data_IF_334800117589
#
_entry.id   IF_334800117589
#
_cell.length_a   1.000
_cell.length_b   1.000
_cell.length_c   1.000
_cell.angle_alpha   90.00
_cell.angle_beta   90.00
_cell.angle_gamma   90.00
#
_symmetry.space_group_name_H-M   'P 1'
#
loop_
_entity.id
_entity.type
_entity.pdbx_description
1 polymer ?
#
# COMPACT_ATOMS: atom_id res chain seq x y z
N UNK A 1 7.82 -38.73 -44.52
CA UNK A 1 8.56 -37.48 -45.05
C UNK A 1 7.90 -36.61 -44.40
N UNK A 2 8.08 -35.84 -43.39
CA UNK A 2 7.59 -34.59 -42.97
C UNK A 2 8.36 -33.87 -42.04
N UNK A 3 9.05 -32.47 -42.46
CA UNK A 3 10.07 -32.30 -41.74
C UNK A 3 9.11 -31.35 -40.89
N UNK A 4 9.10 -30.91 -39.97
CA UNK A 4 8.66 -29.93 -38.58
C UNK A 4 9.45 -28.80 -38.53
N UNK A 5 9.77 -27.78 -39.17
CA UNK A 5 10.39 -26.39 -38.83
C UNK A 5 10.19 -25.83 -37.66
N UNK A 6 10.75 -25.91 -36.56
CA UNK A 6 10.72 -24.68 -35.50
C UNK A 6 10.88 -23.89 -35.85
N UNK A 7 10.33 -22.50 -35.58
CA UNK A 7 10.36 -20.92 -35.30
C UNK A 7 10.52 -20.58 -33.99
N UNK A 8 11.42 -20.08 -33.44
CA UNK A 8 11.64 -19.91 -32.21
C UNK A 8 12.07 -18.22 -32.92
N UNK A 9 10.86 -17.24 -32.96
CA UNK A 9 11.24 -15.95 -33.00
C UNK A 9 11.70 -15.70 -31.60
N UNK A 10 12.67 -15.10 -32.19
CA UNK A 10 13.59 -14.06 -31.05
C UNK A 10 13.67 -12.88 -31.15
N UNK A 11 12.25 -12.25 -30.94
CA UNK A 11 12.31 -10.99 -31.00
C UNK A 11 13.08 -9.82 -29.87
N UNK A 12 13.98 -9.24 -30.59
CA UNK A 12 14.70 -8.36 -29.70
C UNK A 12 13.32 -7.23 -28.72
N UNK A 13 13.78 -7.40 -27.85
CA UNK A 13 13.15 -6.58 -26.34
C UNK A 13 13.83 -5.55 -26.09
N UNK A 14 13.37 -4.45 -26.64
CA UNK A 14 13.88 -3.24 -26.48
C UNK A 14 14.07 -2.88 -25.08
N UNK A 15 15.38 -2.45 -24.63
CA UNK A 15 15.53 -2.83 -22.63
C UNK A 15 14.78 -1.06 -22.25
N UNK A 16 14.20 -0.83 -21.72
CA UNK A 16 13.11 0.33 -21.16
C UNK A 16 13.86 0.77 -20.03
N UNK A 17 14.27 2.36 -19.91
CA UNK A 17 15.03 2.39 -18.65
C UNK A 17 13.75 3.24 -17.79
N UNK A 18 14.52 2.69 -16.08
CA UNK A 18 13.43 3.15 -15.19
C UNK A 18 12.49 4.27 -14.96
N UNK A 19 12.93 5.14 -15.57
CA UNK A 19 12.08 6.38 -15.55
C UNK A 19 11.23 6.09 -16.68
N UNK A 20 11.00 5.53 -17.61
CA UNK A 20 9.78 5.12 -18.35
C UNK A 20 8.36 4.59 -17.29
N UNK A 21 9.04 4.33 -16.38
CA UNK A 21 7.67 3.34 -15.17
C UNK A 21 7.51 4.53 -14.37
N UNK A 22 8.26 5.85 -14.47
CA UNK A 22 7.85 6.50 -12.95
C UNK A 22 6.63 7.16 -12.63
N UNK A 23 5.89 6.96 -13.90
CA UNK A 23 4.36 7.38 -13.82
C UNK A 23 3.22 6.69 -13.09
N UNK A 24 4.38 4.83 -13.01
CA UNK A 24 3.51 4.19 -12.62
C UNK A 24 3.68 3.63 -10.83
N UNK A 25 4.85 4.19 -10.38
CA UNK A 25 5.70 3.60 -9.04
C UNK A 25 6.06 4.88 -8.54
N UNK A 26 5.65 5.97 -8.83
CA UNK A 26 5.88 7.43 -7.57
C UNK A 26 4.25 7.43 -7.42
N UNK A 27 4.77 7.83 -5.63
CA UNK A 27 3.57 8.46 -5.52
C UNK A 27 3.23 9.48 -4.99
N UNK A 28 1.95 10.50 -5.63
CA UNK A 28 1.63 11.67 -6.09
C UNK A 28 1.60 12.00 -4.86
N UNK A 29 1.85 11.96 -3.18
CA UNK A 29 1.22 12.51 -2.30
C UNK A 29 2.76 13.03 -1.67
N UNK A 30 3.77 12.12 -2.04
CA UNK A 30 5.30 12.58 -1.48
C UNK A 30 6.80 13.04 -2.81
N UNK A 31 5.82 12.40 -3.73
CA UNK A 31 6.39 12.52 -5.14
C UNK A 31 7.65 11.75 -5.39
N UNK A 32 7.70 11.05 -4.25
CA UNK A 32 9.17 9.88 -4.26
C UNK A 32 8.42 8.63 -4.80
N UNK A 33 9.70 7.40 -5.22
CA UNK A 33 8.94 6.20 -5.04
C UNK A 33 7.80 5.61 -4.35
N UNK A 34 7.42 4.79 -4.88
CA UNK A 34 6.34 3.70 -3.66
C UNK A 34 6.99 2.93 -2.32
N UNK A 35 6.76 3.69 -1.35
CA UNK A 35 7.78 2.49 -0.50
C UNK A 35 6.45 1.60 0.50
N UNK A 36 6.29 0.59 0.77
CA UNK A 36 5.52 -0.05 0.95
C UNK A 36 3.57 0.08 0.36
N UNK A 37 3.79 -0.46 -0.34
CA UNK A 37 2.56 -0.38 -1.58
C UNK A 37 1.59 -0.29 -0.80
N UNK A 38 0.51 1.09 -0.57
CA UNK A 38 -0.71 0.49 -0.11
C UNK A 38 -1.97 1.01 -0.78
N UNK A 39 -2.83 0.32 -1.78
CA UNK A 39 -3.78 0.72 -2.79
C UNK A 39 -5.48 1.07 -1.73
N UNK A 40 -6.25 1.70 -2.82
CA UNK A 40 -7.57 1.91 -2.48
C UNK A 40 -7.98 1.13 -2.96
N UNK A 41 -9.10 0.05 -2.70
CA UNK A 41 -9.86 -0.99 -3.48
C UNK A 41 -10.70 -0.10 -4.03
N UNK A 42 -11.47 0.44 -4.23
CA UNK A 42 -12.38 1.31 -4.60
C UNK A 42 -12.21 2.21 -6.43
N UNK A 43 -10.91 2.71 -6.07
CA UNK A 43 -10.60 3.55 -7.36
C UNK A 43 -9.17 3.11 -7.46
N UNK A 44 -8.20 2.04 -6.70
CA UNK A 44 -7.22 1.65 -7.55
C UNK A 44 -5.86 2.43 -7.76
N UNK A 45 -5.90 3.66 -6.97
CA UNK A 45 -4.76 4.18 -6.93
C UNK A 45 -4.16 4.05 -5.33
N UNK A 46 -2.65 3.86 -6.24
CA UNK A 46 -1.75 3.34 -4.90
C UNK A 46 -0.46 4.28 -4.54
N UNK A 47 -0.16 3.91 -3.19
CA UNK A 47 0.32 5.32 -2.11
C UNK A 47 1.18 4.85 -1.70
N UNK A 48 2.08 4.82 -0.97
CA UNK A 48 3.08 4.79 0.44
C UNK A 48 2.42 4.46 1.35
N UNK A 49 2.61 3.55 2.23
CA UNK A 49 1.46 2.72 3.54
C UNK A 49 1.70 4.36 4.26
N UNK A 50 2.86 4.96 4.88
CA UNK A 50 2.80 6.01 5.67
C UNK A 50 2.20 7.17 4.80
N UNK A 51 2.13 7.54 3.75
CA UNK A 51 1.42 8.72 3.07
C UNK A 51 -0.26 8.42 3.11
N UNK A 52 -1.00 7.60 2.46
CA UNK A 52 -2.00 7.28 2.49
C UNK A 52 -2.68 7.41 4.13
N UNK A 53 -2.29 6.81 5.15
CA UNK A 53 -2.39 7.06 6.51
C UNK A 53 -2.08 8.29 6.75
N UNK A 54 -2.09 9.07 6.67
CA UNK A 54 -0.96 10.04 7.49
C UNK A 54 -2.08 11.21 6.36
N UNK A 55 -2.85 11.04 5.36
CA UNK A 55 -3.60 11.71 4.77
C UNK A 55 -4.89 11.39 5.17
N UNK A 56 -5.06 10.36 5.38
CA UNK A 56 -7.01 9.98 6.08
C UNK A 56 -7.16 9.94 7.58
N UNK A 57 -5.80 10.96 8.00
CA UNK A 57 -6.26 11.54 9.32
C UNK A 57 -6.78 13.22 9.16
N UNK A 58 -6.69 13.50 7.96
CA UNK A 58 -7.38 14.95 7.49
C UNK A 58 -8.18 14.79 6.88
N UNK A 59 -8.31 14.07 5.99
CA UNK A 59 -9.56 13.93 4.70
C UNK A 59 -9.23 12.42 4.56
N UNK A 60 -11.04 12.05 4.62
CA UNK A 60 -11.22 10.70 4.33
C UNK A 60 -11.65 10.31 2.29
N UNK A 61 -10.81 11.26 1.86
CA UNK A 61 -11.20 11.37 0.39
C UNK A 61 -9.77 10.59 -0.14
N UNK A 62 -10.10 10.10 -1.80
CA UNK A 62 -8.36 9.65 -2.15
C UNK A 62 -7.59 10.93 -2.70
N UNK A 63 -6.18 11.00 -2.69
CA UNK A 63 -5.58 12.06 -2.82
C UNK A 63 -5.22 12.66 -4.12
N UNK A 64 -6.04 11.12 -5.50
CA UNK A 64 -5.47 11.39 -6.48
C UNK A 64 -7.06 11.76 -7.25
N UNK A 65 -8.08 11.39 -6.75
CA UNK A 65 -9.61 11.36 -7.50
C UNK A 65 -10.58 11.92 -6.80
N UNK A 66 -10.57 11.87 -5.25
CA UNK A 66 -11.89 12.46 -4.26
C UNK A 66 -13.49 11.79 -4.74
N UNK A 67 -13.22 10.90 -5.37
CA UNK A 67 -14.49 10.18 -6.05
C UNK A 67 -15.26 9.81 -4.83
N UNK A 68 -14.82 8.75 -4.09
CA UNK A 68 -15.76 8.41 -3.28
C UNK A 68 -14.85 8.37 -1.46
N UNK A 69 -15.49 8.68 -0.35
CA UNK A 69 -14.88 8.57 1.07
C UNK A 69 -14.06 7.07 1.06
N UNK A 70 -12.68 6.96 1.40
CA UNK A 70 -11.92 6.09 1.98
C UNK A 70 -12.61 5.37 3.19
N UNK A 71 -12.45 4.13 3.74
CA UNK A 71 -12.42 3.64 4.98
C UNK A 71 -11.19 3.23 4.77
N UNK A 72 -11.29 2.55 6.33
CA UNK A 72 -9.90 1.75 6.40
C UNK A 72 -10.06 0.45 6.05
N UNK A 73 -11.17 0.25 5.80
CA UNK A 73 -11.38 -1.55 4.96
C UNK A 73 -11.16 -1.05 3.22
N UNK A 74 -11.30 -0.08 3.01
CA UNK A 74 -10.87 -0.04 1.80
C UNK A 74 -9.01 -0.43 1.35
N UNK A 75 -8.54 -0.10 2.10
CA UNK A 75 -6.96 -0.26 1.92
C UNK A 75 -6.48 -1.63 2.24
N UNK A 76 -5.79 -1.61 1.06
CA UNK A 76 -5.18 -3.10 1.11
C UNK A 76 -3.33 -2.77 0.70
N UNK A 77 -2.50 -3.72 1.33
CA UNK A 77 -0.83 -3.51 1.16
C UNK A 77 -0.95 -4.33 -0.14
N UNK A 78 -0.16 -3.97 -1.66
CA UNK A 78 0.29 -4.23 -2.85
C UNK A 78 1.30 -4.80 -2.72
N UNK A 79 1.51 -5.85 -2.19
CA UNK A 79 3.19 -6.76 -2.00
C UNK A 79 3.60 -7.01 -3.44
N UNK A 80 2.27 -7.50 -4.34
CA UNK A 80 2.83 -7.53 -6.05
C UNK A 80 3.73 -6.12 -6.38
N UNK A 81 2.93 -4.90 -6.08
CA UNK A 81 3.83 -3.90 -6.44
C UNK A 81 5.23 -3.37 -5.90
N UNK A 82 4.59 -3.52 -4.44
CA UNK A 82 6.28 -3.32 -3.79
C UNK A 82 7.33 -4.20 -4.41
N UNK A 83 6.82 -5.39 -4.44
CA UNK A 83 8.16 -6.28 -5.20
C UNK A 83 8.65 -5.89 -5.92
N UNK A 84 7.61 -5.52 -7.26
CA UNK A 84 8.03 -5.18 -8.47
C UNK A 84 8.90 -3.96 -8.29
N UNK A 85 8.23 -2.75 -7.92
CA UNK A 85 9.17 -1.65 -7.51
C UNK A 85 10.76 -1.44 -6.83
N UNK A 86 10.80 -2.41 -6.00
CA UNK A 86 11.91 -3.27 -5.54
C UNK A 86 12.82 -3.63 -6.40
N UNK A 87 12.33 -4.50 -7.14
CA UNK A 87 12.83 -5.24 -8.54
C UNK A 87 13.55 -4.38 -9.35
N UNK A 88 12.38 -3.23 -9.50
CA UNK A 88 12.93 -2.39 -10.89
C UNK A 88 13.74 -1.13 -10.78
N UNK A 89 13.82 -0.90 -9.20
CA UNK A 89 14.47 0.13 -9.11
C UNK A 89 15.64 -0.23 -8.61
N UNK A 90 17.10 -0.04 -8.81
CA UNK A 90 18.18 -0.39 -7.96
C UNK A 90 18.72 0.40 -6.95
N UNK A 91 18.98 -0.30 -6.23
CA UNK A 91 19.51 0.48 -4.81
C UNK A 91 18.61 0.73 -3.72
N UNK A 92 16.89 0.87 -4.39
CA UNK A 92 15.69 1.35 -3.28
C UNK A 92 15.85 0.44 -1.93
N UNK A 93 15.66 -0.94 -2.35
CA UNK A 93 16.06 -2.14 -1.00
C UNK A 93 16.75 -1.19 -0.36
N UNK A 94 18.28 -1.53 -0.81
CA UNK A 94 19.01 -1.22 0.43
C UNK A 94 18.75 0.00 1.03
N UNK A 95 18.89 1.09 -0.18
CA UNK A 95 18.50 2.48 0.95
C UNK A 95 17.62 2.80 1.82
N UNK A 96 16.31 2.03 1.42
CA UNK A 96 14.97 1.81 2.19
C UNK A 96 15.12 1.65 3.74
N UNK A 97 16.23 0.01 3.36
CA UNK A 97 16.27 -0.82 4.97
C UNK A 97 17.81 -0.14 5.37
N UNK A 98 18.47 0.65 5.16
CA UNK A 98 19.64 1.77 5.82
C UNK A 98 18.96 2.26 6.10
N UNK A 99 17.88 3.13 5.88
CA UNK A 99 17.01 4.48 6.69
C UNK A 99 16.68 3.83 8.24
N UNK A 100 15.82 2.67 7.27
CA UNK A 100 15.10 1.80 8.96
C UNK A 100 16.01 1.60 9.62
N UNK A 101 17.24 1.29 9.53
CA UNK A 101 18.13 0.81 10.43
C UNK A 101 18.82 2.11 10.93
N UNK A 102 19.02 3.01 10.11
CA UNK A 102 19.77 4.34 11.04
C UNK A 102 18.45 5.02 12.15
N UNK A 103 17.18 5.16 11.49
CA UNK A 103 16.28 5.34 12.47
C UNK A 103 16.24 4.74 13.75
N UNK A 104 16.08 3.40 13.83
CA UNK A 104 16.17 2.28 14.34
C UNK A 104 17.95 2.38 15.83
N UNK A 105 18.59 2.40 15.20
CA UNK A 105 20.21 2.55 15.66
C UNK A 105 20.20 3.83 16.18
N UNK A 106 19.73 4.87 15.89
CA UNK A 106 19.79 6.39 16.47
C UNK A 106 18.44 6.24 17.49
N UNK A 107 17.41 5.98 17.39
CA UNK A 107 16.52 5.31 18.60
C UNK A 107 17.09 4.70 19.96
N UNK A 108 18.10 3.33 19.71
CA UNK A 108 18.56 2.58 20.96
C UNK A 108 19.78 3.22 21.17
N UNK A 109 21.03 4.31 20.60
CA UNK A 109 21.50 5.07 21.16
C UNK A 109 20.79 6.26 22.15
N UNK A 110 19.60 6.37 21.66
CA UNK A 110 18.86 7.79 22.88
C UNK A 110 18.48 7.19 23.85
N UNK A 111 17.94 6.32 24.40
CA UNK A 111 17.24 5.18 24.89
C UNK A 111 18.61 4.79 26.61
N UNK A 112 19.84 5.15 26.19
CA UNK A 112 21.03 5.42 27.11
C UNK A 112 20.73 6.43 28.50
N UNK A 113 20.07 7.51 27.85
CA UNK A 113 20.44 9.03 28.69
C UNK A 113 19.04 9.16 29.41
N UNK A 114 18.20 8.33 29.41
CA UNK A 114 17.05 9.09 30.27
C UNK A 114 15.54 8.20 30.22
N UNK A 115 15.39 7.67 31.04
CA UNK A 115 14.24 7.39 31.72
C UNK A 115 12.72 8.26 31.26
N UNK A 116 11.92 8.14 30.21
CA UNK A 116 10.76 7.99 30.05
C UNK A 116 10.11 6.82 28.96
N UNK A 117 8.74 6.75 29.29
CA UNK A 117 8.33 5.79 29.29
C UNK A 117 7.51 6.36 28.27
N UNK A 118 7.85 5.76 26.44
CA UNK A 118 7.02 5.53 25.59
C UNK A 118 6.61 4.69 24.94
N UNK A 119 5.16 4.52 25.36
CA UNK A 119 4.16 3.53 24.25
C UNK A 119 4.46 3.49 23.32
N UNK A 120 4.93 2.31 22.69
CA UNK A 120 5.12 2.86 21.04
C UNK A 120 5.90 1.43 20.52
N UNK A 121 6.50 0.56 21.27
CA UNK A 121 7.37 -0.23 20.21
C UNK A 121 6.99 -0.75 19.28
N UNK A 122 6.65 -0.26 17.90
CA UNK A 122 6.17 -1.03 16.61
C UNK A 122 7.32 -2.17 16.23
N UNK A 123 7.42 -3.25 16.28
CA UNK A 123 7.90 -4.35 16.02
C UNK A 123 9.31 -3.89 15.30
N UNK A 124 10.37 -4.37 15.90
CA UNK A 124 11.59 -4.89 14.87
C UNK A 124 11.47 -5.78 13.50
N UNK A 125 11.64 -5.92 12.50
CA UNK A 125 11.79 -6.86 11.48
C UNK A 125 13.35 -7.54 12.17
N UNK A 126 13.52 -8.63 12.36
CA UNK A 126 14.32 -10.03 12.57
C UNK A 126 15.25 -9.94 10.70
N UNK A 127 16.51 -10.24 10.98
CA UNK A 127 17.09 -9.98 9.66
C UNK A 127 16.54 -11.58 9.32
N UNK A 128 15.87 -12.86 9.86
CA UNK A 128 16.17 -13.87 9.26
C UNK A 128 14.78 -14.44 9.25
N UNK A 129 14.63 -14.67 7.86
CA UNK A 129 12.88 -15.00 7.69
C UNK A 129 12.21 -16.12 8.00
N UNK A 130 11.02 -15.82 8.76
CA UNK A 130 9.76 -16.36 8.58
C UNK A 130 8.71 -15.00 8.74
N UNK A 131 7.99 -15.06 7.40
CA UNK A 131 6.82 -13.76 7.51
C UNK A 131 5.72 -14.89 7.90
N UNK A 132 5.79 -15.06 8.65
CA UNK A 132 4.05 -15.31 9.36
C UNK A 132 3.38 -14.09 9.05
N UNK A 133 2.34 -14.11 8.13
CA UNK A 133 1.40 -13.50 8.23
C UNK A 133 0.00 -13.73 9.48
N UNK A 134 -0.11 -12.61 10.37
CA UNK A 134 -1.57 -12.53 10.38
C UNK A 134 -1.40 -11.29 11.33
N UNK A 135 -2.51 -10.12 11.30
CA UNK A 135 -3.61 -9.24 12.34
C UNK A 135 -2.82 -8.50 13.24
N UNK A 136 -2.02 -7.31 12.57
CA UNK A 136 -2.17 -6.33 13.40
C UNK A 136 -2.01 -4.55 12.69
N UNK A 137 -2.73 -4.68 11.94
CA UNK A 137 -3.58 -3.52 11.27
C UNK A 137 -4.52 -2.69 12.08
N UNK A 138 -5.67 -3.12 12.53
CA UNK A 138 -7.00 -2.86 13.41
C UNK A 138 -6.58 -1.91 14.87
N UNK A 139 -5.56 -2.33 15.26
CA UNK A 139 -5.08 -1.65 17.29
C UNK A 139 -5.79 -0.21 17.21
N UNK A 140 -5.22 0.82 16.19
CA UNK A 140 -4.39 2.08 16.82
C UNK A 140 -5.77 2.73 15.79
N UNK A 141 -6.82 2.82 15.11
CA UNK A 141 -7.78 3.74 14.75
C UNK A 141 -9.12 3.42 15.40
N UNK A 142 -9.51 2.16 16.40
CA UNK A 142 -10.82 2.08 16.75
C UNK A 142 -11.29 2.91 17.94
N UNK A 143 -10.22 4.01 18.30
CA UNK A 143 -10.40 4.45 19.81
C UNK A 143 -11.09 6.03 19.13
N UNK A 144 -11.88 6.30 18.05
CA UNK A 144 -12.07 7.68 17.14
C UNK A 144 -13.96 7.77 16.74
N UNK A 145 -14.18 5.99 16.95
CA UNK A 145 -15.88 5.85 16.42
C UNK A 145 -16.68 5.76 17.41
N UNK A 146 -16.80 5.96 18.60
CA UNK A 146 -17.90 6.22 19.69
C UNK A 146 -18.52 7.49 19.42
N UNK A 147 -19.14 7.96 18.63
CA UNK A 147 -20.41 8.72 18.44
C UNK A 147 -21.05 8.89 16.97
N UNK A 148 -22.02 8.48 17.40
CA UNK A 148 -23.57 8.16 16.33
C UNK A 148 -23.85 6.97 16.31
N UNK A 149 -24.63 6.90 17.07
CA UNK A 149 -25.95 7.04 17.70
C UNK A 149 -26.91 5.92 16.26
N UNK A 150 -27.43 4.92 16.95
CA UNK A 150 -28.46 4.16 16.30
C UNK A 150 -29.73 4.79 15.58
N UNK A 151 -30.19 4.44 14.75
CA UNK A 151 -31.78 4.21 13.95
C UNK A 151 -31.91 3.07 13.31
N UNK A 152 -32.45 2.41 13.88
CA UNK A 152 -32.96 0.82 13.51
C UNK A 152 -34.52 0.91 12.40
N UNK A 153 -34.47 0.46 11.35
CA UNK A 153 -35.49 -0.10 10.66
C UNK A 153 -35.60 -0.57 9.38
N UNK A 154 -35.80 -1.90 9.01
CA UNK A 154 -36.05 -2.61 7.71
C UNK A 154 -36.83 -2.10 6.83
N UNK A 155 -37.06 -2.33 5.97
CA UNK A 155 -37.92 -2.91 4.97
C UNK A 155 -37.52 -3.03 3.61
N UNK A 156 -37.19 -4.49 3.46
CA UNK A 156 -36.42 -4.75 1.84
C UNK A 156 -38.28 -5.18 1.04
N UNK A 157 -38.25 -4.99 0.14
CA UNK A 157 -38.75 -5.49 -1.32
C UNK A 157 -38.70 -5.11 -2.43
N UNK A 158 -39.08 -5.88 -3.32
CA UNK A 158 -38.23 -6.64 -4.25
C UNK A 158 -38.64 -6.41 -6.27
N UNK A 159 -37.39 -6.21 -6.68
CA UNK A 159 -37.53 -6.65 -8.37
C UNK A 159 -38.29 -5.87 -9.52
N UNK A 160 -38.31 -4.90 -9.76
CA UNK A 160 -38.28 -4.86 -11.25
C UNK A 160 -37.89 -4.91 -12.49
N UNK A 161 -38.35 -5.69 -13.86
CA UNK A 161 -37.70 -5.88 -14.82
C UNK A 161 -37.11 -4.93 -15.39
N UNK A 162 -36.61 -5.06 -16.26
CA UNK A 162 -35.84 -4.25 -17.11
C UNK A 162 -36.40 -4.02 -18.64
N UNK A 163 -37.14 -2.96 -19.11
CA UNK A 163 -38.02 -3.04 -19.97
C UNK A 163 -36.76 -1.94 -20.93
N UNK A 164 -36.78 -3.50 -22.16
CA UNK A 164 -35.56 -2.84 -23.50
C UNK A 164 -37.11 -2.39 -24.26
N UNK A 165 -36.59 -1.40 -24.58
CA UNK A 165 -37.83 -0.59 -25.93
C UNK A 165 -36.48 -0.69 -26.89
N UNK A 166 -37.64 -0.83 -28.31
CA UNK A 166 -36.92 -1.18 -29.71
C UNK A 166 -36.74 0.18 -30.05
#
# INVERSE_FOLDING_TARGET
MTSTTAVGSNVPHPRRKVRDFNSLITCSVCQGYIIEATTITDCLHTFCRSCILKHLERSNFCPTCSAKPVTVSNLRPDRILKTLIYKLVPGLYQSESQRVAEFHGGALSKLSSGRRRFSGLVGIPSPEGKESLDDDINHNISKKNESEHADDADFFHPEEPIRFNP
#
